data_IF_183831294588
#
_entry.id   IF_183831294588
#
_cell.length_a   1.000
_cell.length_b   1.000
_cell.length_c   1.000
_cell.angle_alpha   90.00
_cell.angle_beta   90.00
_cell.angle_gamma   90.00
#
_symmetry.space_group_name_H-M   'P 1'
#
loop_
_entity.id
_entity.type
_entity.pdbx_description
1 polymer ?
#
# COMPACT_ATOMS: atom_id res chain seq x y z
N UNK A 1 41.30 -42.42 37.86
CA UNK A 1 41.85 -41.37 36.65
C UNK A 1 40.47 -41.52 35.87
N UNK A 2 39.43 -40.83 35.77
CA UNK A 2 38.73 -39.42 35.48
C UNK A 2 39.56 -38.83 34.07
N UNK A 3 38.70 -39.24 32.69
CA UNK A 3 37.78 -38.67 32.39
C UNK A 3 38.34 -37.30 31.53
N UNK A 4 38.36 -37.14 30.30
CA UNK A 4 38.61 -35.68 29.63
C UNK A 4 37.35 -36.01 28.15
N UNK A 5 36.18 -35.67 28.51
CA UNK A 5 35.46 -35.37 27.35
C UNK A 5 34.83 -33.97 26.52
N UNK A 6 35.57 -34.24 25.15
CA UNK A 6 35.44 -32.49 24.09
C UNK A 6 33.74 -32.97 23.82
N UNK A 7 32.83 -32.39 24.53
CA UNK A 7 31.58 -31.45 24.23
C UNK A 7 31.53 -30.49 23.23
N UNK A 8 31.61 -30.76 21.42
CA UNK A 8 31.41 -29.24 20.72
C UNK A 8 29.84 -29.30 21.10
N UNK A 9 29.50 -28.34 21.65
CA UNK A 9 28.07 -28.13 21.56
C UNK A 9 27.94 -26.94 20.14
N UNK A 10 27.37 -27.39 19.67
CA UNK A 10 27.25 -26.66 18.28
C UNK A 10 25.77 -25.80 18.77
N UNK A 11 25.54 -24.67 19.40
CA UNK A 11 24.67 -24.03 19.63
C UNK A 11 24.08 -23.48 17.95
N UNK A 12 22.61 -24.17 17.84
CA UNK A 12 22.39 -23.69 16.91
C UNK A 12 21.56 -22.47 17.03
N UNK A 13 21.83 -21.32 16.86
CA UNK A 13 21.32 -20.13 17.08
C UNK A 13 19.85 -20.07 15.86
N UNK A 14 18.39 -19.88 16.54
CA UNK A 14 17.54 -20.46 15.86
C UNK A 14 17.28 -18.63 15.69
N UNK A 15 17.67 -17.86 14.34
CA UNK A 15 17.22 -16.46 14.11
C UNK A 15 15.50 -17.35 13.71
N UNK A 16 14.42 -16.82 14.95
CA UNK A 16 13.06 -16.46 14.77
C UNK A 16 13.06 -15.14 13.80
N UNK A 17 13.49 -15.37 12.63
CA UNK A 17 12.56 -14.44 11.42
C UNK A 17 11.14 -14.06 12.13
N UNK A 18 11.31 -12.41 13.01
CA UNK A 18 9.92 -12.88 13.35
C UNK A 18 9.56 -11.75 12.29
N UNK A 19 9.22 -12.57 10.74
CA UNK A 19 7.75 -11.67 9.63
C UNK A 19 6.92 -11.07 10.88
N UNK A 20 7.02 -9.73 10.96
CA UNK A 20 6.31 -8.53 11.93
C UNK A 20 4.85 -8.99 10.68
N UNK A 21 4.17 -9.26 11.71
CA UNK A 21 2.75 -9.35 10.58
C UNK A 21 2.33 -8.06 10.76
N UNK A 22 1.75 -7.61 9.57
CA UNK A 22 1.29 -6.23 9.14
C UNK A 22 0.77 -5.65 10.64
N UNK A 23 1.14 -4.91 11.71
CA UNK A 23 0.44 -3.85 12.54
C UNK A 23 -0.53 -3.39 11.82
N UNK A 24 -1.87 -3.82 12.00
CA UNK A 24 -3.20 -2.73 11.99
C UNK A 24 -3.32 -1.71 12.25
N UNK A 25 -2.69 -0.59 11.78
CA UNK A 25 -3.21 0.45 12.55
C UNK A 25 -4.18 1.23 12.49
N UNK A 26 -5.21 2.03 13.41
CA UNK A 26 -5.94 2.53 13.17
C UNK A 26 -6.39 3.21 12.11
N UNK A 27 -7.41 3.15 11.35
CA UNK A 27 -7.73 4.46 10.26
C UNK A 27 -7.26 5.93 10.60
N UNK A 28 -6.64 6.42 10.05
CA UNK A 28 -6.30 8.13 10.17
C UNK A 28 -7.61 9.26 9.44
N UNK A 29 -7.70 10.07 9.43
CA UNK A 29 -8.91 11.27 9.25
C UNK A 29 -8.60 11.29 7.92
N UNK A 30 -7.07 11.23 6.90
CA UNK A 30 -6.70 11.49 5.62
C UNK A 30 -5.82 13.42 6.06
N UNK A 31 -5.02 13.64 6.15
CA UNK A 31 -4.25 15.00 6.61
C UNK A 31 -3.46 15.13 4.79
N UNK A 32 -4.08 15.84 3.87
CA UNK A 32 -3.24 16.12 2.79
C UNK A 32 -1.96 16.72 3.35
N UNK A 33 -1.81 17.57 4.41
CA UNK A 33 -0.22 18.01 4.41
C UNK A 33 0.49 16.91 4.30
N UNK A 34 0.28 16.18 4.56
CA UNK A 34 0.99 14.85 4.49
C UNK A 34 0.84 13.46 3.06
N UNK A 35 0.37 14.10 2.60
CA UNK A 35 -0.02 13.07 1.19
C UNK A 35 1.64 12.71 0.62
N UNK A 36 2.23 13.47 0.57
CA UNK A 36 3.75 13.09 0.27
C UNK A 36 4.11 11.60 0.63
N UNK A 37 4.18 11.48 1.43
CA UNK A 37 3.98 9.99 2.09
C UNK A 37 3.72 9.08 1.90
N UNK A 38 2.36 9.07 0.83
CA UNK A 38 2.25 7.77 0.76
C UNK A 38 2.65 7.42 -0.78
N UNK A 39 3.19 8.13 -1.51
CA UNK A 39 3.89 8.18 -2.68
C UNK A 39 5.49 8.11 -2.22
N UNK A 40 5.78 8.01 -1.56
CA UNK A 40 7.50 7.88 -1.08
C UNK A 40 7.60 5.77 -1.15
N UNK A 41 8.74 5.88 -1.72
CA UNK A 41 9.37 3.56 -1.78
C UNK A 41 9.53 4.31 -0.16
N UNK A 42 9.70 3.18 0.50
CA UNK A 42 10.34 2.47 1.75
C UNK A 42 11.11 1.18 1.68
N UNK A 43 12.19 1.13 1.70
CA UNK A 43 12.99 0.00 1.01
C UNK A 43 12.00 -0.87 -0.01
N UNK A 44 11.78 -0.47 -1.41
CA UNK A 44 10.73 -0.54 -2.32
C UNK A 44 9.01 -0.41 -2.19
N UNK A 45 9.15 -0.69 -1.25
CA UNK A 45 7.73 -1.00 -0.77
C UNK A 45 6.92 0.38 -0.99
N UNK A 46 5.81 0.41 -1.30
CA UNK A 46 4.50 1.87 -1.29
C UNK A 46 3.44 1.69 -0.40
N UNK A 47 3.81 2.46 0.71
CA UNK A 47 2.22 2.11 1.69
C UNK A 47 0.89 2.30 0.69
N UNK A 48 0.91 3.45 -0.32
CA UNK A 48 -0.39 3.21 -1.17
C UNK A 48 -0.76 1.82 -2.38
N UNK A 49 0.71 1.37 -3.18
CA UNK A 49 0.49 0.36 -3.28
C UNK A 49 0.21 -0.95 -2.71
N UNK A 50 0.56 -1.25 -1.60
CA UNK A 50 0.68 -2.22 -0.82
C UNK A 50 -0.95 -2.52 -0.07
N UNK A 51 -1.18 -0.87 0.09
CA UNK A 51 -2.62 -0.78 0.56
C UNK A 51 -3.42 -1.41 -0.55
N UNK A 52 -3.50 -0.84 -1.57
CA UNK A 52 -4.74 -1.46 -2.75
C UNK A 52 -4.36 -2.76 -2.80
N UNK A 53 -3.13 -3.32 -2.97
CA UNK A 53 -2.69 -4.74 -3.43
C UNK A 53 -4.01 -5.29 -1.93
N UNK A 54 -3.54 -4.97 -1.01
CA UNK A 54 -4.32 -5.78 0.16
C UNK A 54 -5.78 -5.75 0.41
N UNK A 55 -6.10 -4.63 0.04
CA UNK A 55 -7.65 -3.58 -0.45
C UNK A 55 -8.59 -4.77 -1.06
N UNK A 56 -7.95 -4.81 -2.22
CA UNK A 56 -8.83 -5.47 -3.45
C UNK A 56 -9.02 -6.50 -2.79
N UNK A 57 -8.30 -7.75 -2.30
CA UNK A 57 -8.66 -9.05 -1.66
C UNK A 57 -9.92 -9.25 -1.27
N UNK A 58 -10.52 -8.06 -0.81
CA UNK A 58 -11.69 -8.19 -0.10
C UNK A 58 -12.68 -7.58 -1.47
N UNK A 59 -12.66 -7.37 -2.50
CA UNK A 59 -13.30 -6.76 -3.69
C UNK A 59 -14.37 -8.74 -3.59
N UNK A 60 -15.48 -8.35 -3.98
CA UNK A 60 -16.10 -9.33 -4.61
C UNK A 60 -15.96 -10.24 -5.87
N UNK A 61 -16.34 -11.18 -6.36
CA UNK A 61 -15.58 -11.70 -7.73
C UNK A 61 -14.29 -11.87 -8.05
N UNK A 62 -14.38 -11.69 -9.08
CA UNK A 62 -12.61 -11.16 -10.36
C UNK A 62 -12.24 -10.14 -9.87
N UNK A 63 -13.14 -9.38 -9.10
CA UNK A 63 -13.16 -7.34 -9.41
C UNK A 63 -11.35 -7.06 -8.33
N UNK A 64 -10.74 -8.16 -7.89
CA UNK A 64 -9.65 -7.55 -7.65
C UNK A 64 -8.40 -7.86 -9.27
N UNK A 65 -9.11 -9.21 -9.31
CA UNK A 65 -7.67 -9.35 -10.53
C UNK A 65 -8.32 -8.11 -11.41
N UNK A 66 -9.28 -7.83 -11.85
CA UNK A 66 -9.35 -6.55 -12.47
C UNK A 66 -9.29 -5.05 -12.26
N UNK A 67 -8.39 -5.31 -11.03
CA UNK A 67 -8.33 -4.14 -10.32
C UNK A 67 -6.61 -4.14 -10.39
N UNK A 68 -6.07 -5.19 -10.18
CA UNK A 68 -4.48 -4.88 -10.54
C UNK A 68 -3.52 -4.87 -11.38
N UNK A 69 -3.77 -4.93 -12.41
CA UNK A 69 -3.55 -3.85 -13.97
C UNK A 69 -3.72 -2.29 -13.49
N UNK A 70 -4.51 -1.63 -13.12
CA UNK A 70 -4.64 -0.56 -12.25
C UNK A 70 -3.68 -0.46 -11.09
N UNK A 71 -3.37 -1.00 -10.58
CA UNK A 71 -2.56 -0.86 -9.33
C UNK A 71 -1.54 -0.93 -9.75
N UNK A 72 -0.72 -1.63 -10.76
CA UNK A 72 0.35 -1.79 -11.66
C UNK A 72 0.82 -0.34 -12.49
N UNK A 73 -0.38 0.10 -12.88
CA UNK A 73 0.09 1.56 -13.40
C UNK A 73 0.03 2.53 -12.35
N UNK A 74 -0.63 2.52 -11.33
CA UNK A 74 -0.69 3.52 -10.22
C UNK A 74 0.89 3.47 -9.27
N UNK A 75 1.63 2.22 -9.43
CA UNK A 75 2.95 1.88 -9.40
C UNK A 75 3.97 2.42 -10.40
N UNK A 76 3.97 2.39 -11.37
CA UNK A 76 4.49 2.66 -12.53
C UNK A 76 4.39 4.42 -12.74
N UNK A 77 3.42 4.91 -12.95
CA UNK A 77 3.24 6.01 -13.84
C UNK A 77 3.48 7.10 -12.32
N UNK A 78 2.87 6.76 -11.11
CA UNK A 78 3.03 7.81 -10.27
C UNK A 78 4.09 7.49 -8.84
N UNK A 79 3.93 6.04 -8.42
CA UNK A 79 4.95 6.56 -7.55
C UNK A 79 6.28 5.72 -7.47
N UNK A 80 6.62 5.05 -8.82
CA UNK A 80 7.79 4.97 -9.50
C UNK A 80 8.40 6.01 -10.56
N UNK A 81 7.55 6.84 -10.57
CA UNK A 81 7.96 8.14 -11.92
C UNK A 81 8.50 8.86 -11.53
N UNK A 82 9.85 9.26 -11.46
CA UNK A 82 10.44 10.19 -11.36
C UNK A 82 10.21 11.79 -11.91
N UNK A 83 9.16 11.19 -13.10
CA UNK A 83 8.85 12.97 -13.78
C UNK A 83 7.89 13.40 -13.05
N UNK A 84 6.99 12.46 -12.20
CA UNK A 84 6.11 13.11 -11.04
C UNK A 84 6.41 14.17 -9.76
N UNK A 85 6.82 15.16 -10.23
CA UNK A 85 7.61 15.87 -9.02
C UNK A 85 6.97 15.93 -7.98
N UNK A 86 5.56 16.57 -7.90
CA UNK A 86 4.32 17.55 -6.88
C UNK A 86 2.95 16.80 -6.98
N UNK A 87 2.78 16.19 -5.80
CA UNK A 87 1.90 15.47 -4.79
C UNK A 87 0.59 16.03 -5.76
N UNK A 88 0.11 16.90 -5.69
CA UNK A 88 -0.75 17.39 -6.77
C UNK A 88 -0.84 16.60 -7.97
N UNK A 89 0.15 16.39 -8.71
CA UNK A 89 0.37 15.65 -9.71
C UNK A 89 -0.43 14.30 -9.88
N UNK A 90 0.18 13.79 -8.70
CA UNK A 90 0.17 12.53 -8.55
C UNK A 90 -1.00 12.00 -7.74
N UNK A 91 -1.76 12.77 -7.23
CA UNK A 91 -3.62 12.91 -7.17
C UNK A 91 -4.37 12.75 -8.14
N UNK A 92 -3.92 13.78 -9.49
CA UNK A 92 -4.37 13.92 -10.30
C UNK A 92 -4.34 12.71 -11.21
N UNK A 93 -3.08 12.17 -10.89
CA UNK A 93 -3.29 10.58 -12.20
C UNK A 93 -3.72 9.60 -11.35
N UNK A 94 -3.60 9.45 -10.22
CA UNK A 94 -4.09 8.56 -9.54
C UNK A 94 -5.88 8.22 -9.80
N UNK A 95 -6.60 9.91 -9.30
CA UNK A 95 -7.77 9.60 -9.54
C UNK A 95 -8.27 9.35 -10.98
N UNK A 96 -7.65 9.95 -12.03
CA UNK A 96 -7.72 9.27 -13.43
C UNK A 96 -8.05 7.64 -13.59
N UNK A 97 -6.37 7.12 -12.99
CA UNK A 97 -6.54 5.98 -13.15
C UNK A 97 -7.62 4.98 -12.36
N UNK A 98 -7.83 5.41 -11.20
CA UNK A 98 -8.89 4.60 -10.17
C UNK A 98 -10.20 5.03 -11.05
N UNK A 99 -9.78 5.90 -11.85
CA UNK A 99 -11.73 6.45 -12.42
C UNK A 99 -12.02 5.94 -13.80
N UNK A 100 -10.95 5.69 -14.41
CA UNK A 100 -10.91 4.45 -15.75
C UNK A 100 -11.32 2.91 -15.12
N UNK A 101 -10.81 2.84 -13.86
CA UNK A 101 -11.09 1.38 -13.36
C UNK A 101 -12.58 1.18 -13.05
N UNK A 102 -13.30 2.48 -12.56
CA UNK A 102 -14.81 2.42 -11.91
C UNK A 102 -15.31 2.96 -12.78
N UNK A 103 -14.93 3.30 -13.91
CA UNK A 103 -16.19 3.50 -15.20
C UNK A 103 -17.43 3.40 -14.88
N UNK A 104 -17.91 4.60 -14.28
CA UNK A 104 -19.06 4.57 -13.75
C UNK A 104 -19.78 3.60 -12.83
N UNK A 105 -19.80 2.54 -12.58
CA UNK A 105 -19.70 1.54 -11.82
C UNK A 105 -19.72 1.35 -10.21
N UNK A 106 -21.11 2.07 -9.78
CA UNK A 106 -20.85 2.43 -8.54
C UNK A 106 -20.29 1.00 -7.42
N UNK A 107 -20.76 -0.30 -7.76
CA UNK A 107 -20.15 -1.19 -6.63
C UNK A 107 -18.66 -0.91 -6.79
N UNK A 108 -18.06 -0.81 -8.30
CA UNK A 108 -16.48 -0.72 -7.84
C UNK A 108 -15.45 0.38 -7.31
N UNK A 109 -16.49 1.85 -7.34
CA UNK A 109 -16.26 3.27 -6.56
C UNK A 109 -16.38 3.06 -5.06
N UNK A 110 -17.52 1.63 -4.76
CA UNK A 110 -17.56 1.92 -3.10
C UNK A 110 -16.46 1.03 -2.73
N UNK A 111 -16.26 -0.49 -3.28
CA UNK A 111 -14.95 -0.92 -2.88
C UNK A 111 -14.04 0.19 -2.58
N UNK A 112 -13.39 0.53 -4.05
CA UNK A 112 -12.23 1.34 -3.80
C UNK A 112 -12.21 2.53 -2.94
N UNK A 113 -13.07 3.37 -2.68
CA UNK A 113 -13.47 4.24 -2.06
C UNK A 113 -12.89 3.98 -0.63
N UNK A 114 -13.23 2.47 -0.06
CA UNK A 114 -13.25 1.83 0.97
C UNK A 114 -12.11 1.40 1.76
N UNK A 115 -11.03 1.35 0.52
CA UNK A 115 -9.87 0.25 0.46
C UNK A 115 -8.77 1.58 1.91
N UNK A 116 -8.19 1.01 3.34
CA UNK A 116 -7.56 1.73 4.21
C UNK A 116 -6.22 1.49 3.68
N UNK A 117 -5.76 2.67 4.26
CA UNK A 117 -4.20 2.97 3.99
C UNK A 117 -3.23 2.75 5.03
N UNK A 118 -2.68 1.75 5.21
CA UNK A 118 -2.02 0.23 5.96
C UNK A 118 -1.03 1.15 7.24
N UNK A 119 -0.74 2.20 6.76
CA UNK A 119 -0.07 3.22 7.56
C UNK A 119 -0.86 4.12 8.53
N UNK A 120 -2.12 4.09 8.71
CA UNK A 120 -2.69 4.82 9.13
C UNK A 120 -2.99 6.14 9.05
N UNK A 121 -2.85 6.30 7.43
CA UNK A 121 -3.15 7.78 6.75
C UNK A 121 -4.77 8.13 6.84
N UNK A 122 -5.33 6.87 6.24
CA UNK A 122 -7.02 7.15 6.15
C UNK A 122 -7.14 6.32 5.27
N UNK A 123 -8.35 6.46 4.18
CA UNK A 123 -8.94 5.92 2.86
C UNK A 123 -8.23 6.30 1.48
N UNK A 124 -8.59 5.35 0.80
CA UNK A 124 -8.73 6.42 -1.06
C UNK A 124 -9.66 7.36 -1.21
N UNK A 125 -10.57 7.07 -0.43
CA UNK A 125 -11.81 8.15 -0.59
C UNK A 125 -11.32 10.10 -0.33
N UNK A 126 -10.22 9.65 0.93
CA UNK A 126 -9.61 10.90 1.69
C UNK A 126 -8.41 11.25 1.16
N UNK A 127 -8.31 10.58 0.47
CA UNK A 127 -6.58 10.68 -0.90
C UNK A 127 -6.92 11.29 -1.90
N UNK A 128 -8.57 10.82 -2.40
CA UNK A 128 -8.71 11.84 -4.18
C UNK A 128 -9.53 12.97 -3.85
N UNK A 129 -9.96 13.21 -2.18
CA UNK A 129 -10.55 14.16 -1.75
C UNK A 129 -9.55 15.40 -1.36
N UNK A 130 -7.92 15.55 -1.19
CA UNK A 130 -6.87 16.14 -1.40
C UNK A 130 -6.78 16.97 -2.46
N UNK A 131 -7.62 16.78 -3.65
CA UNK A 131 -7.55 17.24 -4.60
C UNK A 131 -8.09 18.61 -4.83
N UNK A 132 -6.96 19.27 -5.02
CA UNK A 132 -7.19 20.91 -5.34
C UNK A 132 -7.58 21.73 -6.31
N UNK A 133 -9.37 21.76 -6.00
CA UNK A 133 -9.95 22.39 -7.91
C UNK A 133 -9.50 23.62 -7.23
N UNK A 134 -8.72 23.95 -8.73
CA UNK A 134 -8.59 25.49 -9.34
C UNK A 134 -9.51 25.95 -10.04
#
# INVERSE_FOLDING_TARGET
>A
MWRLTCFFAVSLLFLSAVEGKPQTVAPGTGDCSKIGELFKLNNDHSVLVDSLNAGCEKFANDECKNFKPFIERIDKEIVRNSAVKYDQMRIDFFIRIIGEYINRNTARRDAVVNIQLNNGWGSVWQLADCQVVN
#
